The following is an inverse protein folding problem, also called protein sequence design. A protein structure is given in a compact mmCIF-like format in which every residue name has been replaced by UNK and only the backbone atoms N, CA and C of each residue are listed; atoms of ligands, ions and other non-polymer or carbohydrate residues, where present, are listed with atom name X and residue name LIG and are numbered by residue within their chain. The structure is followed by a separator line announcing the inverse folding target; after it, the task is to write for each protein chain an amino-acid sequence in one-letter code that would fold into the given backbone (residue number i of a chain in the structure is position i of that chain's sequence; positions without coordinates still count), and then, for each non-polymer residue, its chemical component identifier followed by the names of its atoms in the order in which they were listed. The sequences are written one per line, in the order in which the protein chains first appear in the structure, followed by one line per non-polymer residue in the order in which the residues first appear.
data_IF_587658219257
#
_entry.id   IF_587658219257
#
_cell.length_a   1.000
_cell.length_b   1.000
_cell.length_c   1.000
_cell.angle_alpha   90.00
_cell.angle_beta   90.00
_cell.angle_gamma   90.00
#
_symmetry.space_group_name_H-M   'P 1'
#
loop_
_entity.id
_entity.type
_entity.pdbx_description
1 polymer ?
#
# COMPACT_ATOMS: atom_id res chain seq x y z
N UNK A 1 20.55 -9.33 57.15
CA UNK A 1 21.50 -10.26 55.95
C UNK A 1 20.05 -10.01 55.10
N UNK A 2 19.98 -9.81 53.88
CA UNK A 2 19.13 -10.34 52.75
C UNK A 2 19.54 -11.29 51.93
N UNK A 3 18.51 -12.04 52.22
CA UNK A 3 18.29 -13.01 51.19
C UNK A 3 16.98 -12.89 50.04
N UNK A 4 17.78 -12.88 48.70
CA UNK A 4 16.81 -12.68 47.44
C UNK A 4 16.60 -13.83 46.80
N UNK A 5 15.24 -13.82 46.67
CA UNK A 5 14.51 -14.97 46.23
C UNK A 5 14.33 -14.25 44.46
N UNK A 6 14.73 -15.02 43.81
CA UNK A 6 15.23 -14.64 42.18
C UNK A 6 13.90 -15.41 42.01
N UNK A 7 12.78 -14.72 41.71
CA UNK A 7 11.47 -15.21 40.86
C UNK A 7 12.19 -15.94 39.22
N UNK A 8 12.41 -16.83 38.73
CA UNK A 8 12.55 -17.16 37.46
C UNK A 8 10.98 -17.20 36.58
N UNK A 9 10.64 -15.99 35.91
CA UNK A 9 9.41 -16.12 35.03
C UNK A 9 9.90 -17.16 34.13
N UNK A 10 8.94 -17.90 33.98
CA UNK A 10 9.12 -19.13 33.28
C UNK A 10 7.79 -18.87 32.63
N UNK A 11 7.45 -18.28 31.66
CA UNK A 11 6.49 -18.81 30.60
C UNK A 11 6.54 -17.74 29.44
N UNK A 12 6.76 -17.78 28.21
CA UNK A 12 5.68 -18.16 27.29
C UNK A 12 6.26 -18.71 26.31
N UNK A 13 5.35 -19.93 26.01
CA UNK A 13 5.46 -20.68 24.38
C UNK A 13 4.16 -20.65 23.61
N UNK A 14 2.95 -19.54 23.41
CA UNK A 14 1.79 -19.74 22.87
C UNK A 14 1.85 -18.41 22.07
N UNK A 15 2.23 -17.84 21.92
CA UNK A 15 2.57 -16.46 20.97
C UNK A 15 3.09 -16.89 19.81
N UNK A 16 2.91 -17.78 19.00
CA UNK A 16 3.99 -18.28 17.77
C UNK A 16 2.77 -19.33 16.78
N UNK A 17 1.83 -19.45 16.88
CA UNK A 17 0.92 -19.85 16.28
C UNK A 17 -0.37 -19.20 15.50
N UNK A 18 -0.36 -17.92 15.47
CA UNK A 18 -1.51 -17.56 15.39
C UNK A 18 -1.49 -16.23 14.09
N UNK A 19 -0.69 -16.53 13.54
CA UNK A 19 -0.21 -15.41 12.34
C UNK A 19 -1.33 -15.82 10.76
N UNK A 20 -1.38 -17.50 11.07
CA UNK A 20 -1.75 -17.84 9.64
C UNK A 20 -2.56 -17.58 8.94
N UNK A 21 -3.40 -16.66 8.96
CA UNK A 21 -4.67 -16.33 8.05
C UNK A 21 -4.60 -15.55 7.21
N UNK A 22 -3.63 -15.14 6.96
CA UNK A 22 -2.81 -14.28 5.77
C UNK A 22 -1.49 -15.01 5.38
N UNK A 23 -1.23 -16.19 5.74
CA UNK A 23 -0.10 -17.20 5.56
C UNK A 23 -0.45 -17.96 4.21
N UNK A 24 -1.90 -18.11 4.28
CA UNK A 24 -2.32 -19.25 3.34
C UNK A 24 -1.90 -19.08 2.02
N UNK A 25 -1.54 -17.77 1.35
CA UNK A 25 -1.48 -17.35 0.00
C UNK A 25 0.16 -17.62 -0.03
N UNK A 26 1.06 -17.44 0.59
CA UNK A 26 2.32 -18.15 1.09
C UNK A 26 2.87 -18.46 1.56
N UNK A 27 2.64 -19.66 1.78
CA UNK A 27 2.75 -21.01 2.32
C UNK A 27 2.81 -21.80 1.32
N UNK A 28 1.69 -21.67 0.55
CA UNK A 28 1.97 -22.53 -0.72
C UNK A 28 3.05 -22.20 -2.05
N UNK A 29 4.11 -21.13 -1.53
CA UNK A 29 4.80 -20.80 -2.43
C UNK A 29 6.18 -20.91 -1.65
N UNK A 30 6.41 -20.74 -0.51
CA UNK A 30 7.73 -21.24 0.52
C UNK A 30 7.81 -22.56 1.03
N UNK A 31 6.98 -23.38 0.30
CA UNK A 31 7.08 -25.24 0.93
C UNK A 31 7.85 -25.48 -0.63
N UNK A 32 7.00 -25.04 -1.80
CA UNK A 32 7.92 -25.58 -3.26
C UNK A 32 9.44 -25.19 -3.34
N UNK A 33 10.20 -24.63 -2.81
CA UNK A 33 11.17 -24.07 -2.66
C UNK A 33 12.57 -24.13 -2.04
N UNK A 34 11.86 -25.26 -1.00
CA UNK A 34 12.91 -26.42 0.00
C UNK A 34 14.70 -26.96 -0.98
N UNK A 35 14.97 -25.73 -1.45
CA UNK A 35 16.65 -26.00 -2.04
C UNK A 35 17.32 -25.54 -0.98
N UNK A 36 18.53 -26.43 -0.54
CA UNK A 36 19.54 -26.44 0.29
C UNK A 36 20.23 -25.00 0.31
N UNK A 37 19.83 -23.79 0.82
CA UNK A 37 20.74 -22.14 1.09
C UNK A 37 19.68 -21.74 1.58
N UNK A 38 19.28 -22.48 2.78
CA UNK A 38 18.28 -20.45 3.29
C UNK A 38 18.93 -19.72 4.02
N UNK A 39 18.69 -18.61 3.39
CA UNK A 39 19.13 -17.69 3.65
C UNK A 39 19.23 -17.27 5.10
N UNK A 40 20.08 -16.55 5.68
CA UNK A 40 19.27 -16.33 7.03
C UNK A 40 17.89 -15.13 7.37
N UNK A 41 17.35 -15.11 8.32
CA UNK A 41 15.88 -14.42 8.36
C UNK A 41 16.37 -13.00 8.81
N UNK A 42 17.32 -13.03 8.54
CA UNK A 42 18.27 -11.66 8.91
C UNK A 42 18.81 -10.90 7.72
N UNK A 43 19.28 -11.84 6.72
CA UNK A 43 19.59 -11.36 5.42
C UNK A 43 18.72 -10.39 4.32
N UNK A 44 19.05 -9.24 3.92
CA UNK A 44 18.83 -8.64 2.78
C UNK A 44 18.79 -9.23 1.56
N UNK A 45 17.61 -9.87 0.51
CA UNK A 45 18.00 -10.28 -1.19
C UNK A 45 19.10 -9.17 -1.47
N UNK A 46 20.44 -9.49 -2.07
CA UNK A 46 20.60 -8.75 -2.90
C UNK A 46 20.27 -8.69 -4.63
N UNK A 47 19.77 -7.44 -5.39
CA UNK A 47 19.12 -7.77 -6.82
C UNK A 47 20.52 -7.67 -7.24
N UNK A 48 20.63 -9.10 -8.26
CA UNK A 48 21.43 -9.10 -9.63
C UNK A 48 21.19 -7.86 -10.45
N UNK A 49 22.07 -8.14 -11.56
CA UNK A 49 21.97 -6.78 -12.71
C UNK A 49 21.10 -7.19 -13.02
N UNK A 50 19.67 -7.80 -13.60
CA UNK A 50 19.11 -8.00 -14.32
C UNK A 50 17.68 -7.23 -14.05
N UNK A 51 17.54 -7.90 -12.18
CA UNK A 51 16.32 -7.20 -11.76
C UNK A 51 16.75 -6.09 -10.24
N UNK A 52 17.96 -5.02 -10.81
CA UNK A 52 18.56 -3.72 -11.10
C UNK A 52 17.53 -3.16 -12.13
N UNK A 53 17.96 -3.70 -13.43
CA UNK A 53 17.35 -2.98 -14.65
C UNK A 53 16.17 -2.88 -14.53
N UNK A 54 15.24 -3.93 -13.93
CA UNK A 54 13.78 -3.99 -13.95
C UNK A 54 13.18 -2.75 -12.76
N UNK A 55 13.72 -2.98 -11.73
CA UNK A 55 13.43 -2.27 -10.59
C UNK A 55 13.71 -0.74 -10.76
N UNK A 56 15.02 -0.24 -11.94
CA UNK A 56 15.47 1.08 -12.10
C UNK A 56 13.98 1.29 -13.15
N UNK A 57 13.49 0.26 -14.01
CA UNK A 57 12.16 0.58 -15.32
C UNK A 57 11.32 0.67 -14.57
N UNK A 58 10.47 0.12 -13.46
CA UNK A 58 9.55 0.22 -12.53
C UNK A 58 9.49 1.69 -11.96
N UNK A 59 10.58 2.26 -11.58
CA UNK A 59 10.58 3.19 -11.13
C UNK A 59 10.36 4.64 -11.96
N UNK A 60 11.63 4.65 -12.85
CA UNK A 60 10.63 5.18 -14.17
C UNK A 60 9.69 5.37 -14.66
N UNK A 61 8.90 4.04 -14.95
CA UNK A 61 7.42 4.49 -15.10
C UNK A 61 6.56 4.60 -13.86
N UNK A 62 6.89 4.54 -12.71
CA UNK A 62 6.11 4.91 -12.00
C UNK A 62 6.28 6.57 -11.35
N UNK A 63 7.58 7.20 -11.61
CA UNK A 63 7.61 8.32 -12.11
C UNK A 63 6.88 8.87 -13.28
N UNK A 64 7.23 8.60 -14.34
CA UNK A 64 6.56 8.86 -15.28
C UNK A 64 5.18 9.01 -15.25
N UNK A 65 3.99 8.11 -14.59
CA UNK A 65 2.83 8.42 -14.16
C UNK A 65 2.53 9.71 -12.92
N UNK A 66 3.47 9.06 -12.18
CA UNK A 66 3.55 10.56 -11.28
C UNK A 66 3.18 12.14 -11.97
N UNK A 67 4.32 12.05 -12.91
CA UNK A 67 4.30 13.58 -13.50
C UNK A 67 3.15 13.68 -14.34
N UNK A 68 3.00 12.89 -14.93
CA UNK A 68 1.64 12.58 -15.73
C UNK A 68 0.56 13.39 -15.10
N UNK A 69 0.34 12.60 -13.61
CA UNK A 69 -1.07 13.19 -12.62
C UNK A 69 -0.87 14.51 -11.78
N UNK A 70 0.49 14.76 -11.99
CA UNK A 70 1.08 16.39 -11.69
C UNK A 70 0.64 17.32 -12.69
N UNK A 71 0.38 17.06 -14.32
CA UNK A 71 0.03 18.15 -15.09
C UNK A 71 -1.71 18.11 -14.82
N UNK A 72 -2.03 17.00 -14.24
CA UNK A 72 -3.61 16.88 -14.00
C UNK A 72 -3.60 17.85 -12.57
N UNK A 73 -3.01 18.88 -12.34
CA UNK A 73 -3.00 19.15 -10.85
C UNK A 73 -4.45 20.60 -11.18
N UNK A 74 -4.16 21.56 -11.95
CA UNK A 74 -5.04 23.00 -12.16
C UNK A 74 -6.31 22.52 -12.83
N UNK A 75 -5.83 20.98 -13.74
CA UNK A 75 -7.37 21.03 -13.47
C UNK A 75 -8.65 20.34 -12.19
N UNK A 76 -7.79 19.30 -11.72
CA UNK A 76 -8.04 19.02 -10.48
C UNK A 76 -8.56 20.29 -9.61
N UNK A 77 -7.95 21.06 -9.11
CA UNK A 77 -8.04 22.02 -8.51
C UNK A 77 -8.73 23.23 -8.95
N UNK A 78 -9.52 23.10 -10.41
CA UNK A 78 -10.61 24.21 -10.94
C UNK A 78 -11.71 23.23 -10.96
N UNK A 79 -11.89 22.10 -10.78
CA UNK A 79 -12.80 21.14 -10.27
C UNK A 79 -13.32 21.19 -8.79
N UNK A 80 -12.11 21.41 -7.92
CA UNK A 80 -12.99 21.61 -6.76
C UNK A 80 -12.30 20.41 -6.52
N UNK A 81 -11.50 19.34 -6.75
CA UNK A 81 -10.85 17.76 -6.03
C UNK A 81 -9.58 18.01 -5.45
N UNK A 82 -9.12 19.27 -5.32
CA UNK A 82 -7.85 19.55 -4.74
C UNK A 82 -8.59 20.26 -3.34
N UNK A 83 -8.33 20.20 -1.96
CA UNK A 83 -8.65 20.33 -1.06
C UNK A 83 -7.66 20.16 0.19
N UNK A 84 -7.29 21.52 0.39
CA UNK A 84 -6.19 21.48 2.05
C UNK A 84 -4.86 20.59 1.36
N UNK A 85 -4.43 21.32 -0.20
CA UNK A 85 -3.38 20.12 -0.25
C UNK A 85 -3.54 18.63 -0.76
N UNK A 86 -4.58 18.22 -0.68
CA UNK A 86 -5.05 16.49 -0.96
C UNK A 86 -6.05 16.38 -1.94
N UNK A 87 -6.20 15.37 -2.99
CA UNK A 87 -7.06 14.97 -3.96
C UNK A 87 -7.51 13.73 -3.32
N UNK A 88 -8.53 13.26 -2.92
CA UNK A 88 -9.11 11.69 -2.56
C UNK A 88 -9.81 11.63 -3.76
N UNK A 89 -9.65 10.55 -4.58
CA UNK A 89 -10.40 9.66 -5.25
C UNK A 89 -10.97 8.30 -4.96
N UNK A 90 -12.29 7.82 -5.03
CA UNK A 90 -12.46 6.64 -4.87
C UNK A 90 -12.34 5.87 -6.01
N UNK A 91 -11.88 4.94 -6.30
CA UNK A 91 -11.47 3.77 -7.41
C UNK A 91 -12.30 2.56 -7.81
N UNK A 92 -12.84 2.02 -6.55
CA UNK A 92 -13.80 1.20 -6.50
C UNK A 92 -14.32 0.90 -5.31
N UNK A 93 -15.56 0.30 -4.95
CA UNK A 93 -16.56 0.27 -4.20
C UNK A 93 -17.58 -0.98 -4.66
N UNK A 94 -16.96 -2.13 -4.86
CA UNK A 94 -17.86 -3.05 -5.43
C UNK A 94 -17.99 -4.75 -4.45
N UNK A 95 -19.17 -5.51 -4.84
CA UNK A 95 -19.07 -7.01 -4.25
C UNK A 95 -18.39 -7.89 -5.11
N UNK A 96 -17.50 -8.74 -4.69
CA UNK A 96 -16.73 -9.82 -5.63
C UNK A 96 -16.97 -10.98 -4.90
N UNK A 97 -17.04 -12.06 -5.58
CA UNK A 97 -17.20 -13.26 -5.29
C UNK A 97 -18.24 -13.86 -6.24
N UNK A 98 -18.95 -16.03 -6.26
CA UNK A 98 -19.68 -16.28 -7.09
C UNK A 98 -21.03 -15.78 -6.93
N UNK A 99 -21.48 -16.10 -7.80
CA UNK A 99 -23.48 -16.38 -7.33
C UNK A 99 -23.39 -17.51 -6.85
N UNK A 100 -23.73 -17.65 -5.58
CA UNK A 100 -24.37 -19.02 -4.97
C UNK A 100 -23.40 -19.47 -3.72
N UNK A 101 -22.30 -18.69 -3.84
CA UNK A 101 -21.15 -18.84 -2.48
C UNK A 101 -21.05 -18.05 -2.05
N UNK A 102 -22.19 -17.62 -0.73
CA UNK A 102 -22.01 -16.52 0.16
C UNK A 102 -20.95 -16.25 0.74
N UNK A 103 -20.24 -17.22 1.20
CA UNK A 103 -18.99 -17.37 2.44
C UNK A 103 -18.00 -16.83 1.36
N UNK A 104 -17.56 -16.33 0.08
CA UNK A 104 -16.75 -16.09 -0.78
C UNK A 104 -17.16 -14.47 -1.25
N UNK A 105 -18.24 -13.85 -0.30
CA UNK A 105 -18.62 -12.76 -0.87
C UNK A 105 -17.70 -11.65 -0.25
N UNK A 106 -16.88 -11.21 -1.08
CA UNK A 106 -15.79 -9.97 -0.41
C UNK A 106 -16.69 -8.75 -0.65
N UNK A 107 -16.61 -7.64 0.05
CA UNK A 107 -17.22 -6.21 -0.03
C UNK A 107 -15.38 -5.15 -0.34
N UNK A 108 -15.29 -4.63 -1.68
CA UNK A 108 -14.08 -4.11 -2.04
C UNK A 108 -14.22 -2.55 -2.47
N UNK A 109 -13.36 -1.92 -1.26
CA UNK A 109 -13.66 -0.48 -1.67
C UNK A 109 -12.15 -0.28 -1.54
N UNK A 110 -11.78 0.79 -2.50
CA UNK A 110 -10.55 1.08 -3.16
C UNK A 110 -10.67 2.69 -3.05
N UNK A 111 -9.63 3.51 -2.65
CA UNK A 111 -9.21 4.78 -2.68
C UNK A 111 -7.63 5.04 -2.94
N UNK A 112 -7.43 6.22 -3.11
CA UNK A 112 -6.43 6.78 -3.52
C UNK A 112 -6.69 8.35 -2.98
N UNK A 113 -5.82 8.56 -2.23
CA UNK A 113 -5.46 9.74 -1.62
C UNK A 113 -3.59 10.26 -2.37
N UNK A 114 -3.81 11.87 -3.14
CA UNK A 114 -2.44 12.30 -3.40
C UNK A 114 -2.66 13.60 -2.98
N UNK A 115 -1.47 13.69 -2.09
CA UNK A 115 -1.08 14.68 -1.22
C UNK A 115 0.16 16.15 -2.47
N UNK A 116 -0.41 16.80 -2.36
CA UNK A 116 0.07 18.23 -3.14
C UNK A 116 1.23 18.75 -2.34
N UNK A 117 2.39 19.53 -3.03
CA UNK A 117 3.16 20.36 -2.44
C UNK A 117 3.57 20.98 -3.70
N UNK A 118 3.93 22.62 -4.03
CA UNK A 118 3.65 23.19 -4.75
C UNK A 118 3.33 22.39 -6.03
N UNK A 119 1.87 22.65 -6.44
CA UNK A 119 1.24 21.78 -7.15
C UNK A 119 2.08 20.64 -7.85
N UNK A 120 2.45 19.78 -7.24
CA UNK A 120 3.01 18.71 -7.40
C UNK A 120 2.61 17.55 -6.53
N UNK A 121 2.81 16.34 -7.18
CA UNK A 121 2.46 15.01 -6.60
C UNK A 121 3.60 15.02 -5.37
N UNK A 122 3.51 15.13 -4.09
CA UNK A 122 4.49 14.79 -3.07
C UNK A 122 4.63 13.17 -2.34
N UNK A 123 3.38 12.66 -2.49
CA UNK A 123 3.30 11.69 -1.71
C UNK A 123 1.82 10.90 -1.95
N UNK A 124 1.81 9.70 -1.78
CA UNK A 124 0.29 9.21 -2.73
C UNK A 124 0.03 8.19 -1.82
N UNK A 125 -1.21 7.68 -1.05
CA UNK A 125 -1.68 6.52 0.27
C UNK A 125 -2.56 6.07 -0.23
N UNK A 126 -2.52 5.06 -0.88
CA UNK A 126 -3.08 3.99 -1.58
C UNK A 126 -3.84 2.88 -0.48
N UNK A 127 -5.41 3.28 -0.31
CA UNK A 127 -6.44 2.55 0.88
C UNK A 127 -7.29 1.48 0.14
N UNK A 128 -6.88 0.28 0.69
CA UNK A 128 -7.98 -0.75 0.19
C UNK A 128 -8.29 -1.70 1.21
N UNK A 129 -9.70 -1.10 1.64
CA UNK A 129 -10.61 -2.16 2.27
C UNK A 129 -11.59 -3.48 1.71
N UNK A 130 -11.13 -4.51 2.08
CA UNK A 130 -11.71 -6.05 2.22
C UNK A 130 -12.30 -6.57 3.19
N UNK A 131 -13.57 -6.41 2.98
CA UNK A 131 -14.42 -6.91 4.07
C UNK A 131 -15.45 -7.92 3.39
N UNK A 132 -15.46 -9.06 4.29
CA UNK A 132 -16.43 -10.22 4.07
C UNK A 132 -17.47 -10.11 4.47
N UNK A 133 -18.77 -10.29 3.27
CA UNK A 133 -20.21 -10.17 3.85
C UNK A 133 -20.76 -11.02 5.11
N UNK A 134 -20.50 -12.18 5.31
CA UNK A 134 -20.89 -12.85 6.53
C UNK A 134 -19.90 -12.95 7.38
N UNK A 135 -19.37 -12.49 8.35
CA UNK A 135 -18.61 -12.10 9.81
C UNK A 135 -18.14 -11.04 9.52
N UNK A 136 -17.03 -10.85 11.00
CA UNK A 136 -16.72 -9.63 11.04
C UNK A 136 -15.07 -9.59 10.63
N UNK A 137 -15.03 -10.04 9.59
CA UNK A 137 -13.16 -10.40 8.64
C UNK A 137 -13.24 -9.03 8.26
N UNK A 138 -12.27 -8.22 8.09
CA UNK A 138 -11.70 -6.90 7.55
C UNK A 138 -10.56 -6.84 7.28
N UNK A 139 -10.18 -6.36 6.64
CA UNK A 139 -8.54 -6.34 6.16
C UNK A 139 -8.80 -4.95 5.91
N UNK A 140 -8.01 -4.11 6.34
CA UNK A 140 -7.24 -2.56 5.84
C UNK A 140 -6.20 -2.83 5.02
N UNK A 141 -5.90 -2.46 4.17
CA UNK A 141 -3.99 -2.14 3.56
C UNK A 141 -4.19 -0.44 3.23
N UNK A 142 -3.45 0.13 3.77
CA UNK A 142 -2.60 1.37 3.35
C UNK A 142 -0.95 1.58 2.67
N UNK A 143 -1.22 1.20 1.36
CA UNK A 143 0.67 1.20 0.85
C UNK A 143 0.27 3.11 1.32
N UNK A 144 1.58 3.70 1.89
CA UNK A 144 2.54 4.85 1.66
C UNK A 144 3.36 5.06 0.81
N UNK A 145 3.64 5.30 -0.26
CA UNK A 145 4.70 5.95 -0.93
C UNK A 145 4.64 7.30 -1.47
N UNK A 146 6.46 8.07 -1.24
CA UNK A 146 6.86 9.38 -1.42
C UNK A 146 6.51 9.39 -2.90
N UNK A 147 6.94 10.48 -3.75
CA UNK A 147 7.21 11.08 -4.84
C UNK A 147 7.97 10.01 -5.55
N UNK A 148 8.08 9.08 -6.14
CA UNK A 148 9.52 8.56 -6.87
C UNK A 148 10.66 9.41 -7.94
N UNK A 149 9.51 10.48 -8.60
CA UNK A 149 10.33 11.51 -9.13
C UNK A 149 11.91 12.09 -8.93
N UNK A 150 12.25 11.94 -7.78
CA UNK A 150 13.60 12.20 -7.44
C UNK A 150 14.26 11.08 -8.09
N UNK A 151 13.82 10.26 -7.27
CA UNK A 151 14.60 8.61 -6.94
C UNK A 151 14.80 8.25 -8.76
N UNK A 152 13.99 8.22 -9.41
CA UNK A 152 13.97 8.24 -11.00
C UNK A 152 15.13 8.89 -11.90
N UNK A 153 14.68 9.96 -11.20
CA UNK A 153 16.26 11.17 -12.08
C UNK A 153 17.73 10.79 -11.27
N UNK A 154 17.43 10.33 -10.45
CA UNK A 154 19.36 10.21 -9.53
C UNK A 154 19.52 8.53 -9.98
N UNK A 155 18.66 7.78 -10.79
CA UNK A 155 19.19 6.23 -10.68
C UNK A 155 19.13 5.24 -9.58
N UNK A 156 18.19 5.51 -8.69
CA UNK A 156 17.88 5.06 -7.14
C UNK A 156 17.44 4.00 -6.92
N UNK A 157 17.69 3.15 -6.49
CA UNK A 157 17.03 2.21 -6.06
C UNK A 157 16.36 2.27 -4.89
N UNK A 158 16.74 2.91 -4.31
CA UNK A 158 15.80 3.15 -3.05
C UNK A 158 14.38 4.02 -3.21
N UNK A 159 13.84 3.66 -2.15
CA UNK A 159 12.21 3.71 -2.81
C UNK A 159 11.05 3.82 -1.19
N UNK A 160 11.26 4.77 -0.48
CA UNK A 160 10.63 4.54 0.68
C UNK A 160 8.48 4.33 0.49
N UNK A 161 8.54 2.80 0.57
CA UNK A 161 7.58 2.30 0.16
C UNK A 161 6.89 2.04 1.69
N UNK A 162 6.13 2.07 2.07
CA UNK A 162 5.42 1.48 3.68
C UNK A 162 3.77 1.01 3.13
N UNK A 163 4.02 -0.43 4.38
CA UNK A 163 2.08 -0.77 3.54
C UNK A 163 1.95 -1.48 5.18
N UNK A 164 0.80 -0.12 5.62
CA UNK A 164 0.26 -0.38 7.03
C UNK A 164 -0.78 -2.00 6.39
N UNK A 165 -0.69 -2.82 7.16
CA UNK A 165 -1.96 -3.68 7.01
C UNK A 165 -2.49 -4.04 8.51
N UNK A 166 -3.69 -3.71 8.45
CA UNK A 166 -4.68 -3.86 9.62
C UNK A 166 -5.67 -4.91 9.45
N UNK A 167 -5.77 -6.06 9.70
CA UNK A 167 -6.28 -7.43 10.15
C UNK A 167 -7.17 -7.26 10.91
N UNK A 168 -8.47 -7.78 11.39
CA UNK A 168 -9.44 -7.62 12.01
C UNK A 168 -9.82 -8.68 11.81
N UNK A 169 -10.13 -10.25 12.47
CA UNK A 169 -10.69 -11.50 12.51
C UNK A 169 -11.56 -11.79 13.20
N UNK A 170 -13.01 -12.82 12.71
CA UNK A 170 -14.11 -13.07 12.90
C UNK A 170 -14.42 -12.63 14.90
N UNK A 171 -13.18 -13.50 15.00
CA UNK A 171 -13.34 -13.22 16.52
C UNK A 171 -13.30 -12.40 17.29
N UNK A 172 -12.95 -10.92 16.59
CA UNK A 172 -12.95 -9.05 16.91
C UNK A 172 -11.56 -8.73 17.15
N UNK A 173 -10.37 -9.71 17.38
CA UNK A 173 -8.71 -9.88 17.77
C UNK A 173 -8.34 -8.69 16.73
N UNK A 174 -7.77 -7.85 16.38
CA UNK A 174 -6.92 -7.16 15.20
C UNK A 174 -5.68 -7.41 15.19
N UNK A 175 -4.79 -8.06 14.27
CA UNK A 175 -3.61 -7.66 14.05
C UNK A 175 -3.18 -6.41 13.38
N UNK A 176 -1.87 -5.26 13.66
CA UNK A 176 -1.41 -4.48 12.89
C UNK A 176 -0.14 -4.98 12.39
N UNK A 177 0.09 -5.06 11.25
CA UNK A 177 1.77 -4.73 10.85
C UNK A 177 2.06 -4.19 9.85
N UNK A 178 3.53 -3.83 10.20
CA UNK A 178 3.70 -2.64 8.80
C UNK A 178 4.93 -3.05 8.44
N UNK A 179 4.84 -3.41 6.90
CA UNK A 179 5.83 -3.66 6.29
C UNK A 179 7.01 -2.50 5.36
N UNK A 180 7.76 -2.59 4.97
CA UNK A 180 8.57 -1.49 5.07
C UNK A 180 10.21 -1.96 3.37
N UNK A 181 9.67 -1.38 2.71
CA UNK A 181 10.55 -1.51 1.49
C UNK A 181 12.25 -1.10 1.92
N UNK A 182 13.00 -2.39 2.01
CA UNK A 182 14.18 -2.05 2.74
C UNK A 182 15.16 -0.86 1.33
N UNK A 183 16.02 -0.14 1.95
CA UNK A 183 17.02 0.32 0.98
C UNK A 183 18.34 0.08 0.63
N UNK A 184 19.00 0.44 -0.63
CA UNK A 184 19.85 -0.66 -0.86
C UNK A 184 21.03 -0.73 -0.26
N UNK A 185 21.38 0.25 1.21
CA UNK A 185 22.11 0.30 2.07
C UNK A 185 21.75 -0.14 3.41
N UNK A 186 20.57 -0.96 3.65
CA UNK A 186 20.55 -1.57 4.45
C UNK A 186 20.77 -2.79 4.70
N UNK A 187 22.32 -3.15 5.20
CA UNK A 187 22.24 -4.25 4.96
C UNK A 187 22.08 -5.37 6.09
N UNK A 188 21.57 -4.52 7.21
CA UNK A 188 21.42 -5.89 8.47
C UNK A 188 20.15 -4.74 9.05
N UNK A 189 18.98 -5.31 9.31
CA UNK A 189 17.81 -5.18 9.30
C UNK A 189 17.21 -5.63 10.21
N UNK A 190 17.31 -5.25 11.66
CA UNK A 190 16.51 -6.26 12.27
C UNK A 190 14.72 -5.58 12.86
N UNK A 191 14.04 -6.96 12.89
CA UNK A 191 12.80 -6.55 12.86
C UNK A 191 12.74 -5.95 14.41
N UNK A 192 11.88 -4.54 13.99
CA UNK A 192 11.77 -3.32 15.29
C UNK A 192 10.22 -3.38 15.47
N UNK A 193 10.59 -2.72 16.69
CA UNK A 193 8.80 -2.20 17.17
C UNK A 193 8.99 -0.74 17.06
N UNK A 194 8.17 -0.09 16.23
CA UNK A 194 8.02 1.36 16.65
C UNK A 194 6.43 1.90 16.78
N UNK A 195 6.49 2.98 17.41
CA UNK A 195 5.05 4.09 17.42
C UNK A 195 4.98 4.77 16.61
N UNK A 196 3.61 3.90 15.53
CA UNK A 196 3.20 4.10 14.42
C UNK A 196 1.91 4.85 14.15
N UNK A 197 1.68 5.89 13.37
CA UNK A 197 0.26 7.13 13.60
C UNK A 197 -0.58 5.88 12.50
N UNK A 198 -2.06 4.94 13.20
CA UNK A 198 -2.79 4.80 12.47
C UNK A 198 -3.32 4.97 11.41
N UNK A 199 -4.32 5.02 10.47
CA UNK A 199 -5.27 5.10 9.69
C UNK A 199 -6.62 6.28 10.43
N UNK A 200 -6.46 5.50 12.05
CA UNK A 200 -7.53 6.43 12.87
C UNK A 200 -7.01 8.02 13.72
N UNK A 201 -5.68 8.53 13.04
CA UNK A 201 -4.89 9.50 13.96
C UNK A 201 -4.31 8.89 15.15
N UNK A 202 -4.35 7.16 15.56
CA UNK A 202 -3.85 7.16 17.16
C UNK A 202 -2.26 6.12 16.91
N UNK A 203 -1.72 6.71 17.44
CA UNK A 203 0.19 6.08 17.85
C UNK A 203 -0.23 4.92 18.28
N UNK A 204 0.19 4.00 17.81
CA UNK A 204 0.31 2.08 18.02
C UNK A 204 2.03 1.70 18.15
N UNK A 205 2.18 0.92 19.29
CA UNK A 205 3.63 0.28 18.52
C UNK A 205 3.14 -1.02 17.80
N UNK A 206 4.02 -0.98 17.03
CA UNK A 206 3.71 -1.65 15.57
C UNK A 206 4.80 -2.51 15.34
N UNK A 207 4.48 -3.84 14.64
CA UNK A 207 5.98 -5.01 14.12
C UNK A 207 6.43 -4.18 12.82
N UNK A 208 7.22 -4.17 12.95
CA UNK A 208 7.93 -2.96 11.78
C UNK A 208 8.99 -4.86 11.14
N UNK A 209 8.55 -5.03 9.61
CA UNK A 209 8.58 -5.68 8.69
C UNK A 209 9.11 -5.47 7.67
N UNK A 210 10.52 -5.96 7.03
CA UNK A 210 10.87 -5.30 5.91
C UNK A 210 11.18 -6.73 5.01
N UNK A 211 10.57 -6.57 3.92
CA UNK A 211 10.36 -7.18 2.40
C UNK A 211 11.91 -7.47 1.95
N UNK A 212 12.29 -8.43 2.27
CA UNK A 212 13.58 -8.61 2.24
C UNK A 212 14.13 -9.61 0.68
N UNK A 213 13.01 -9.96 0.54
CA UNK A 213 12.63 -10.59 -1.38
C UNK A 213 12.89 -9.69 -2.12
N UNK A 214 13.67 -9.71 -2.87
CA UNK A 214 13.87 -8.60 -3.90
C UNK A 214 12.29 -8.95 -4.83
N UNK A 215 11.93 -10.23 -5.10
CA UNK A 215 10.46 -10.49 -5.50
C UNK A 215 8.94 -9.74 -5.60
N UNK A 216 9.34 -10.11 -3.64
CA UNK A 216 8.04 -9.35 -3.36
C UNK A 216 8.34 -7.32 -3.39
N UNK A 217 9.50 -7.35 -3.27
CA UNK A 217 9.64 -5.85 -3.61
C UNK A 217 9.45 -5.30 -4.80
N UNK A 218 9.86 -6.08 -6.13
CA UNK A 218 9.30 -5.97 -7.22
C UNK A 218 7.54 -5.97 -7.41
N UNK A 219 7.28 -6.86 -6.71
CA UNK A 219 5.68 -6.94 -6.97
C UNK A 219 4.79 -5.89 -5.90
N UNK A 220 5.12 -5.33 -5.14
CA UNK A 220 4.99 -4.23 -4.65
C UNK A 220 5.32 -3.24 -5.68
N UNK A 221 6.26 -2.95 -6.25
CA UNK A 221 6.08 -1.99 -7.39
C UNK A 221 5.51 -2.01 -8.31
N UNK A 222 4.70 -3.14 -8.85
CA UNK A 222 4.22 -3.67 -9.86
C UNK A 222 2.83 -3.44 -9.70
N UNK A 223 2.34 -3.42 -8.32
CA UNK A 223 0.75 -3.44 -8.14
C UNK A 223 1.08 -2.26 -7.61
N UNK A 224 1.65 -1.22 -7.31
CA UNK A 224 1.71 0.40 -6.91
C UNK A 224 1.72 1.10 -8.43
N UNK A 225 2.16 0.28 -9.58
CA UNK A 225 2.25 1.04 -10.65
C UNK A 225 0.98 0.88 -11.32
N UNK A 226 0.50 -0.34 -11.06
CA UNK A 226 -1.10 -0.48 -11.51
C UNK A 226 -2.12 0.33 -11.38
N UNK A 227 -1.95 0.25 -9.68
CA UNK A 227 -2.93 1.73 -8.77
C UNK A 227 -2.82 2.82 -9.95
N UNK A 228 -1.72 3.04 -9.80
CA UNK A 228 -1.13 5.03 -10.26
C UNK A 228 -1.76 4.47 -11.80
N UNK A 229 -1.77 3.78 -12.42
CA UNK A 229 -2.19 4.00 -13.93
C UNK A 229 -3.85 3.41 -13.51
N UNK A 230 -4.43 2.95 -13.17
CA UNK A 230 -5.94 3.22 -12.60
C UNK A 230 -6.30 4.31 -12.38
N UNK A 231 -5.85 4.84 -11.22
CA UNK A 231 -5.88 6.14 -10.88
C UNK A 231 -5.79 7.73 -11.24
N UNK A 232 -4.99 7.36 -12.55
CA UNK A 232 -4.96 8.38 -14.04
C UNK A 232 -5.63 8.41 -14.62
N UNK A 233 -6.02 7.18 -15.02
CA UNK A 233 -7.70 6.82 -15.76
C UNK A 233 -8.88 7.38 -15.50
N UNK A 234 -9.11 7.14 -14.08
CA UNK A 234 -9.92 7.60 -12.73
C UNK A 234 -9.71 9.17 -12.94
N UNK A 235 -8.71 10.14 -13.20
CA UNK A 235 -8.82 11.15 -13.09
C UNK A 235 -9.04 11.60 -14.38
N UNK A 236 -8.52 11.50 -15.34
CA UNK A 236 -9.02 11.59 -16.84
C UNK A 236 -10.28 11.35 -17.10
N UNK A 237 -10.95 10.46 -16.66
CA UNK A 237 -12.54 10.33 -16.69
C UNK A 237 -13.42 10.99 -15.91
N UNK A 238 -12.58 11.70 -15.19
CA UNK A 238 -13.52 12.68 -13.97
C UNK A 238 -13.66 14.09 -14.88
N UNK A 239 -12.30 14.52 -15.11
CA UNK A 239 -12.13 15.65 -15.41
C UNK A 239 -12.61 15.71 -17.26
N UNK A 240 -12.67 14.61 -18.29
CA UNK A 240 -13.39 14.44 -19.12
C UNK A 240 -14.86 14.72 -19.19
N UNK A 241 -15.39 13.88 -17.99
CA UNK A 241 -17.03 14.13 -17.64
C UNK A 241 -17.40 15.55 -16.84
N UNK A 242 -17.00 16.47 -16.29
CA UNK A 242 -16.98 17.47 -15.90
C UNK A 242 -17.07 18.27 -17.25
N UNK A 243 -16.05 18.32 -17.64
CA UNK A 243 -15.73 18.90 -19.15
C UNK A 243 -17.24 19.20 -20.20
N UNK A 244 -17.63 18.42 -20.09
CA UNK A 244 -18.90 17.66 -20.89
C UNK A 244 -20.08 17.85 -20.40
N UNK A 245 -20.19 17.39 -19.26
CA UNK A 245 -21.49 18.61 -18.35
C UNK A 245 -21.72 19.88 -18.33
N UNK A 246 -20.46 20.60 -18.18
CA UNK A 246 -20.40 21.88 -18.04
C UNK A 246 -20.77 22.55 -19.82
N UNK A 247 -20.13 22.15 -20.41
CA UNK A 247 -20.40 22.60 -21.86
C UNK A 247 -22.09 21.85 -22.16
N UNK A 248 -22.41 20.82 -21.69
CA UNK A 248 -23.90 20.88 -22.04
C UNK A 248 -24.49 21.63 -21.23
N UNK A 249 -24.35 22.25 -20.14
CA UNK A 249 -25.17 23.84 -19.27
C UNK A 249 -25.19 24.57 -19.92
N UNK A 250 -23.67 25.35 -20.70
CA UNK A 250 -23.63 25.95 -21.18
C UNK A 250 -24.69 26.28 -22.92
N UNK A 251 -24.76 24.96 -23.11
CA UNK A 251 -25.60 25.01 -24.19
C UNK A 251 -26.98 25.39 -24.06
N UNK A 252 -27.51 24.68 -23.18
CA UNK A 252 -28.62 24.85 -22.61
C UNK A 252 -29.00 25.82 -21.97
N UNK A 253 -28.21 26.84 -21.66
CA UNK A 253 -28.66 28.56 -21.03
C UNK A 253 -28.73 29.46 -22.75
N UNK A 254 -27.92 29.00 -23.71
CA UNK A 254 -27.76 29.74 -24.78
C UNK A 254 -28.86 29.49 -25.68
N UNK A 255 -29.78 28.68 -25.31
CA UNK A 255 -30.95 28.56 -25.95
C UNK A 255 -31.83 28.55 -24.90
N UNK A 256 -31.90 29.33 -23.70
CA UNK A 256 -32.96 29.54 -23.47
C UNK A 256 -32.96 31.12 -23.40
N UNK A 257 -32.31 32.06 -23.72
CA UNK A 257 -31.59 33.12 -24.44
C UNK A 257 -32.02 33.68 -25.55
#
# INVERSE_FOLDING_TARGET
MRNRSIIRNRQWPILVALVVFFAVQYDFRAEQNADESTPSLTELEVPNADQKKQLRSLIQQIAGIEQTIGTMYDDLKVLGEVKDEKTVLYLAAEYMGDAGNQDRRFFINDRITIFWKDGQPSRFELFRRQAKVRGIYIIRKTMTAESMVEAARAESLSVPVQILVDETLESGLGVQTQFRLPGPNQDNLEDSSELVETTTGSNKRMAIVYLRKVEDRMDVLRKYLQFLRDSENRIRFIIKNKLREDSMRYQRTKTLE
#
